data_IF_289560974648
#
_entry.id   IF_289560974648
#
_cell.length_a   1.000
_cell.length_b   1.000
_cell.length_c   1.000
_cell.angle_alpha   90.00
_cell.angle_beta   90.00
_cell.angle_gamma   90.00
#
_symmetry.space_group_name_H-M   'P 1'
#
loop_
_entity.id
_entity.type
_entity.pdbx_description
1 polymer ?
#
# COMPACT_ATOMS: atom_id res chain seq x y z
N UNK A 1 -21.22 1.50 11.88
CA UNK A 1 -20.69 1.50 11.03
C UNK A 1 -21.20 2.36 9.38
N UNK A 2 -20.27 3.56 9.66
CA UNK A 2 -20.86 4.30 8.67
C UNK A 2 -20.94 4.24 6.89
N UNK A 3 -21.55 3.93 6.26
CA UNK A 3 -21.30 3.64 5.02
C UNK A 3 -21.54 4.64 3.54
N UNK A 4 -20.26 4.90 3.17
CA UNK A 4 -19.97 6.15 2.24
C UNK A 4 -19.75 5.87 0.91
N UNK A 5 -21.08 6.04 0.04
CA UNK A 5 -20.49 5.93 -1.66
C UNK A 5 -20.10 6.91 -2.25
N UNK A 6 -19.27 6.98 -3.06
CA UNK A 6 -18.44 7.96 -3.59
C UNK A 6 -18.03 7.16 -5.08
N UNK A 7 -17.75 8.65 -6.12
CA UNK A 7 -17.56 8.32 -7.32
C UNK A 7 -15.66 8.21 -7.01
N UNK A 8 -15.06 7.57 -8.04
CA UNK A 8 -13.47 7.45 -7.88
C UNK A 8 -13.42 8.76 -8.52
N UNK A 9 -13.54 9.60 -8.95
CA UNK A 9 -13.17 11.17 -9.52
C UNK A 9 -13.29 11.51 -8.16
N UNK A 10 -13.80 12.09 -7.60
CA UNK A 10 -14.57 12.18 -6.08
C UNK A 10 -13.58 11.80 -5.07
N UNK A 11 -13.29 10.54 -4.78
CA UNK A 11 -12.19 9.69 -3.97
C UNK A 11 -10.89 10.48 -4.45
N UNK A 12 -10.36 10.39 -5.55
CA UNK A 12 -8.86 10.31 -6.08
C UNK A 12 -8.73 12.10 -5.86
N UNK A 13 -9.61 12.64 -6.03
CA UNK A 13 -9.05 14.48 -5.31
C UNK A 13 -9.66 14.78 -4.45
N UNK A 14 -9.95 13.67 -3.27
CA UNK A 14 -9.89 14.11 -1.33
C UNK A 14 -9.34 12.60 -1.10
N UNK A 15 -8.18 12.54 -1.59
CA UNK A 15 -8.15 10.70 -1.12
C UNK A 15 -7.98 10.96 0.16
N UNK A 16 -6.99 11.73 1.00
CA UNK A 16 -6.69 11.78 2.40
C UNK A 16 -7.72 11.55 3.24
N UNK A 17 -8.73 12.68 2.81
CA UNK A 17 -10.20 12.46 3.80
C UNK A 17 -11.25 11.16 3.82
N UNK A 18 -10.85 10.52 2.77
CA UNK A 18 -11.85 9.75 2.25
C UNK A 18 -10.84 8.00 3.26
N UNK A 19 -9.32 8.08 3.30
CA UNK A 19 -8.47 7.44 3.45
C UNK A 19 -8.89 7.33 5.19
N UNK A 20 -8.86 8.96 5.74
CA UNK A 20 -9.49 9.17 7.80
C UNK A 20 -10.60 8.69 7.82
N UNK A 21 -11.42 8.64 6.85
CA UNK A 21 -12.68 8.20 7.41
C UNK A 21 -12.83 6.36 7.84
N UNK A 22 -11.76 5.82 6.60
CA UNK A 22 -11.86 4.36 6.23
C UNK A 22 -11.13 4.01 7.83
N UNK A 23 -10.03 4.63 8.30
CA UNK A 23 -9.58 4.53 9.64
C UNK A 23 -10.34 4.65 10.85
N UNK A 24 -10.84 5.39 10.75
CA UNK A 24 -12.53 5.89 11.68
C UNK A 24 -13.40 4.65 12.51
N UNK A 25 -12.77 3.87 10.88
CA UNK A 25 -14.30 2.82 10.94
C UNK A 25 -15.04 2.75 9.86
N UNK A 26 -15.39 3.93 8.94
CA UNK A 26 -16.33 3.95 7.79
C UNK A 26 -15.96 2.67 6.94
N UNK A 27 -16.88 2.19 5.82
CA UNK A 27 -17.18 1.82 5.04
C UNK A 27 -17.19 2.35 3.20
N UNK A 28 -16.42 2.02 2.33
CA UNK A 28 -16.44 3.06 1.31
C UNK A 28 -16.88 2.13 0.16
N UNK A 29 -18.01 2.54 -0.68
CA UNK A 29 -18.23 2.12 -2.29
C UNK A 29 -18.39 2.83 -3.68
N UNK A 30 -16.82 2.73 -4.16
CA UNK A 30 -16.45 3.22 -5.20
C UNK A 30 -16.75 2.86 -6.46
N UNK A 31 -17.36 3.69 -6.85
CA UNK A 31 -18.04 3.49 -8.47
C UNK A 31 -17.72 4.45 -9.36
N UNK A 32 -17.45 3.61 -10.10
CA UNK A 32 -16.96 4.14 -11.66
C UNK A 32 -17.58 3.54 -12.54
N UNK A 33 -18.20 4.29 -13.90
CA UNK A 33 -19.19 3.97 -14.83
C UNK A 33 -20.32 2.82 -13.93
N UNK A 34 -20.40 0.95 -14.78
CA UNK A 34 -21.29 0.23 -14.32
C UNK A 34 -19.93 -0.65 -13.16
N UNK A 35 -18.50 -0.15 -12.94
CA UNK A 35 -17.98 -0.73 -11.85
C UNK A 35 -18.42 -0.01 -10.33
N UNK A 36 -18.17 -1.03 -9.35
CA UNK A 36 -17.64 -0.56 -8.19
C UNK A 36 -17.00 -1.87 -7.38
N UNK A 37 -16.14 -0.98 -6.52
CA UNK A 37 -15.43 -1.61 -5.45
C UNK A 37 -15.71 -1.27 -3.90
N UNK A 38 -15.54 -2.45 -2.80
CA UNK A 38 -15.95 -1.82 -1.78
C UNK A 38 -14.70 -2.38 -0.98
N UNK A 39 -14.19 -1.36 -0.13
CA UNK A 39 -13.27 -1.00 0.79
C UNK A 39 -13.59 -0.98 2.22
N UNK A 40 -13.31 -2.09 2.68
CA UNK A 40 -13.95 -2.28 3.84
C UNK A 40 -12.94 -1.19 4.84
N UNK A 41 -13.59 -1.35 6.49
CA UNK A 41 -13.41 -0.36 7.68
C UNK A 41 -11.74 -1.11 8.08
N UNK A 42 -11.33 0.03 8.15
CA UNK A 42 -9.49 -0.67 8.31
C UNK A 42 -9.13 -1.72 9.40
N UNK A 43 -9.76 -1.24 10.65
CA UNK A 43 -10.31 -2.08 11.53
C UNK A 43 -10.79 -3.97 11.52
N UNK A 44 -11.19 -4.23 10.19
CA UNK A 44 -12.09 -5.10 9.53
C UNK A 44 -10.89 -5.98 9.13
N UNK A 45 -9.56 -5.24 8.51
CA UNK A 45 -8.76 -6.19 7.95
C UNK A 45 -7.32 -6.25 8.88
N UNK A 46 -6.99 -7.19 9.15
CA UNK A 46 -6.25 -8.23 9.94
C UNK A 46 -5.28 -8.46 8.64
N UNK A 47 -4.51 -7.48 8.31
CA UNK A 47 -3.19 -8.16 7.71
C UNK A 47 -2.37 -8.55 8.46
N UNK A 48 -2.06 -9.82 8.07
CA UNK A 48 -1.02 -10.78 8.86
C UNK A 48 0.30 -10.71 8.18
N UNK A 49 0.35 -10.02 6.66
CA UNK A 49 1.52 -10.03 5.42
C UNK A 49 2.26 -8.74 6.07
N UNK A 50 1.13 -7.90 6.87
CA UNK A 50 2.27 -6.03 7.04
C UNK A 50 3.12 -6.27 8.35
N UNK A 51 4.25 -5.57 8.26
CA UNK A 51 5.36 -5.43 9.27
C UNK A 51 4.49 -4.76 10.14
N UNK A 52 4.84 -4.74 11.60
CA UNK A 52 4.93 -4.16 12.26
C UNK A 52 6.18 -2.86 11.86
N UNK A 53 6.08 -1.72 12.42
CA UNK A 53 6.36 -0.25 12.35
C UNK A 53 8.10 -0.51 12.86
N UNK A 54 8.22 -1.21 14.22
CA UNK A 54 9.43 -1.85 14.56
C UNK A 54 10.37 -2.96 13.72
N UNK A 55 9.56 -3.92 12.99
CA UNK A 55 9.81 -5.19 11.87
C UNK A 55 10.61 -4.29 10.77
N UNK A 56 9.80 -3.19 10.50
CA UNK A 56 9.69 -2.93 9.14
C UNK A 56 11.19 -1.52 9.24
N UNK A 57 11.52 -1.18 10.56
CA UNK A 57 12.47 -0.22 10.59
C UNK A 57 13.36 -0.69 11.03
N UNK A 58 13.62 -2.49 11.58
CA UNK A 58 14.90 -3.46 11.62
C UNK A 58 15.08 -3.95 10.26
N UNK A 59 13.72 -3.95 9.74
CA UNK A 59 14.77 -4.49 7.75
C UNK A 59 14.97 -3.42 7.03
N UNK A 60 15.20 -2.07 7.57
CA UNK A 60 15.59 -0.92 6.78
C UNK A 60 17.20 -0.91 7.40
N UNK A 61 17.07 -0.83 8.57
CA UNK A 61 18.30 -0.59 9.16
C UNK A 61 19.48 -1.85 9.05
N UNK A 62 18.45 -3.01 9.10
CA UNK A 62 19.86 -4.30 8.33
C UNK A 62 19.98 -4.00 7.09
N UNK A 63 19.04 -3.60 5.84
CA UNK A 63 19.42 -3.17 4.45
C UNK A 63 20.52 -2.49 4.16
N UNK A 64 20.00 -1.04 5.21
CA UNK A 64 21.25 0.12 5.07
C UNK A 64 22.58 -0.76 5.73
N UNK A 65 22.77 -1.12 6.43
CA UNK A 65 24.00 -2.39 7.05
C UNK A 65 24.42 -2.90 5.64
N UNK A 66 24.02 -3.67 4.98
CA UNK A 66 24.24 -4.10 4.25
C UNK A 66 25.01 -3.72 2.75
N UNK A 67 24.11 -2.55 2.51
CA UNK A 67 24.97 -2.04 1.67
C UNK A 67 26.00 -1.16 2.10
N UNK A 68 25.92 -0.36 3.40
CA UNK A 68 27.35 0.21 3.91
C UNK A 68 28.79 -0.95 3.77
N UNK A 69 28.38 -2.18 4.09
CA UNK A 69 29.42 -3.83 3.49
C UNK A 69 29.59 -3.70 2.30
N UNK A 70 28.97 -3.17 1.43
CA UNK A 70 29.29 -3.30 0.20
C UNK A 70 28.22 -4.81 -0.74
N UNK A 71 27.23 -5.58 0.35
CA UNK A 71 26.54 -6.29 -0.24
C UNK A 71 24.89 -5.95 -0.64
N UNK A 72 25.60 -5.13 -2.30
CA UNK A 72 24.70 -4.93 -2.76
C UNK A 72 24.58 -4.87 -4.14
N UNK A 73 23.42 -5.17 -4.78
CA UNK A 73 22.91 -5.88 -6.45
C UNK A 73 23.49 -4.18 -7.08
N UNK A 74 24.19 -3.96 -8.36
CA UNK A 74 23.53 -2.67 -8.85
C UNK A 74 22.32 -3.09 -10.06
N UNK A 75 21.82 -2.49 -10.63
CA UNK A 75 20.52 -2.85 -11.36
C UNK A 75 20.75 -2.19 -12.16
N UNK A 76 21.74 -2.93 -13.33
CA UNK A 76 21.98 -2.39 -14.50
C UNK A 76 20.76 -2.80 -15.74
N UNK A 77 20.32 -2.59 -16.68
CA UNK A 77 19.71 -2.46 -17.89
C UNK A 77 19.56 -4.28 -18.10
N UNK A 78 21.09 -4.62 -18.43
CA UNK A 78 20.91 -5.92 -18.40
C UNK A 78 20.96 -7.01 -17.15
N UNK A 79 21.00 -6.79 -16.09
CA UNK A 79 20.65 -7.17 -15.12
C UNK A 79 19.05 -7.37 -14.79
N UNK A 80 18.37 -6.27 -14.90
CA UNK A 80 17.17 -6.42 -14.93
C UNK A 80 16.19 -6.91 -16.01
N UNK A 81 16.83 -7.03 -17.41
CA UNK A 81 16.22 -8.31 -18.32
C UNK A 81 16.26 -9.78 -17.88
N UNK A 82 17.62 -10.00 -16.92
CA UNK A 82 17.56 -11.12 -16.51
C UNK A 82 17.12 -11.77 -15.37
N UNK A 83 16.52 -10.60 -14.31
CA UNK A 83 15.97 -11.08 -13.09
C UNK A 83 14.25 -10.61 -13.46
N UNK A 84 14.06 -10.04 -14.24
CA UNK A 84 12.29 -10.43 -15.03
C UNK A 84 12.20 -11.44 -16.29
N UNK A 85 13.61 -12.02 -16.63
CA UNK A 85 13.26 -13.25 -17.71
C UNK A 85 12.96 -12.64 -18.74
N UNK A 86 13.25 -11.04 -19.42
CA UNK A 86 12.99 -10.09 -20.53
C UNK A 86 13.90 -10.62 -21.42
#
# INVERSE_FOLDING_TARGET
>A
METIVVSRRKFTGNFDTYFKKIEEGAQLILKWGNKQTIIPPAEAIKDDTAYTKEEWDAKIAASIAQVEAGDYIVLTKEKRKELLGL
#
